data_IF_098796133033
#
_entry.id   IF_098796133033
#
_cell.length_a   1.000
_cell.length_b   1.000
_cell.length_c   1.000
_cell.angle_alpha   90.00
_cell.angle_beta   90.00
_cell.angle_gamma   90.00
#
_symmetry.space_group_name_H-M   'P 1'
#
loop_
_entity.id
_entity.type
_entity.pdbx_description
1 polymer ?
#
# COMPACT_ATOMS: atom_id res chain seq x y z
N UNK A 1 -5.93 -3.52 0.21
CA UNK A 1 -4.73 -2.91 0.84
C UNK A 1 -5.02 -1.83 1.17
N UNK A 2 -4.48 -0.92 1.84
CA UNK A 2 -4.68 -0.04 2.49
C UNK A 2 -3.52 1.32 2.88
N UNK A 3 -3.48 2.22 2.23
CA UNK A 3 -2.24 3.55 2.54
C UNK A 3 -2.59 4.08 4.06
N UNK A 4 -1.60 4.21 4.83
CA UNK A 4 -1.39 5.09 5.73
C UNK A 4 -0.34 5.77 5.67
N UNK A 5 -0.66 7.31 5.26
CA UNK A 5 0.34 8.47 5.87
C UNK A 5 0.87 9.28 6.55
N UNK A 6 2.18 9.22 7.03
CA UNK A 6 2.47 10.49 8.08
C UNK A 6 3.43 11.32 7.63
N UNK A 7 3.18 12.19 8.38
CA UNK A 7 3.91 13.60 7.75
C UNK A 7 5.44 13.27 8.86
N UNK A 8 6.62 14.11 8.42
CA UNK A 8 8.04 14.63 9.25
C UNK A 8 8.19 15.53 9.07
N UNK A 9 8.46 16.40 9.88
CA UNK A 9 9.09 17.85 10.06
C UNK A 9 10.83 17.47 9.95
N UNK A 10 11.57 16.41 9.95
CA UNK A 10 13.08 16.16 9.84
C UNK A 10 13.26 15.90 8.07
N UNK A 11 14.27 16.92 7.61
CA UNK A 11 14.51 17.26 5.84
C UNK A 11 14.94 15.70 5.97
N UNK A 12 15.12 15.24 4.85
CA UNK A 12 15.89 14.36 4.36
C UNK A 12 15.43 13.15 4.35
N UNK A 13 14.56 12.86 5.55
CA UNK A 13 14.30 11.57 5.78
C UNK A 13 13.17 10.73 4.81
N UNK A 14 12.89 11.24 3.89
CA UNK A 14 11.84 11.00 2.55
C UNK A 14 12.56 11.68 1.42
N UNK A 15 12.16 10.96 0.21
CA UNK A 15 12.40 11.30 -1.02
C UNK A 15 11.21 12.50 -1.54
N UNK A 16 10.52 12.75 -0.60
CA UNK A 16 8.71 13.35 -1.10
C UNK A 16 9.08 14.55 -1.88
N UNK A 17 10.66 15.30 -1.26
CA UNK A 17 10.87 16.75 -2.13
C UNK A 17 11.20 16.78 -3.84
N UNK A 18 11.35 15.24 -3.96
CA UNK A 18 11.88 15.27 -5.20
C UNK A 18 11.30 14.94 -6.31
N UNK A 19 9.01 14.97 -5.59
CA UNK A 19 8.12 14.82 -6.38
C UNK A 19 7.21 15.78 -6.18
N UNK A 20 7.17 16.00 -4.87
CA UNK A 20 6.14 17.19 -4.00
C UNK A 20 6.70 18.24 -4.22
N UNK A 21 6.30 19.67 -4.44
CA UNK A 21 7.11 21.06 -4.15
C UNK A 21 7.82 21.42 -5.36
N UNK A 22 7.29 22.61 -5.75
CA UNK A 22 8.34 23.89 -6.86
C UNK A 22 8.37 22.87 -8.38
N UNK A 23 9.29 22.81 -8.34
CA UNK A 23 9.34 22.07 -10.20
C UNK A 23 10.12 20.85 -10.01
N UNK A 24 9.98 19.84 -8.59
CA UNK A 24 10.83 18.87 -8.38
C UNK A 24 10.31 17.58 -8.77
N UNK A 25 8.88 17.43 -9.38
CA UNK A 25 8.55 16.29 -10.15
C UNK A 25 8.88 16.11 -11.61
N UNK A 26 9.39 17.96 -12.53
CA UNK A 26 9.69 17.93 -13.90
C UNK A 26 11.21 17.78 -13.28
N UNK A 27 12.09 18.15 -12.51
CA UNK A 27 13.41 17.92 -12.62
C UNK A 27 13.65 16.55 -12.47
N UNK A 28 13.00 15.44 -11.85
CA UNK A 28 13.09 14.14 -11.28
C UNK A 28 12.71 12.99 -12.55
N UNK A 29 11.58 14.17 -12.96
CA UNK A 29 11.52 12.98 -14.87
C UNK A 29 12.34 13.69 -15.86
N UNK A 30 13.13 14.53 -16.05
CA UNK A 30 14.06 14.79 -16.97
C UNK A 30 15.57 13.74 -16.41
N UNK A 31 15.43 13.94 -15.54
CA UNK A 31 16.62 13.10 -14.65
C UNK A 31 16.69 11.29 -14.95
N UNK A 32 14.95 11.17 -15.02
CA UNK A 32 15.42 9.71 -14.89
C UNK A 32 15.17 9.40 -16.47
N UNK A 33 14.45 10.62 -17.34
CA UNK A 33 14.90 10.29 -18.73
C UNK A 33 16.56 10.07 -19.10
N UNK A 34 17.05 10.76 -18.66
CA UNK A 34 18.63 10.99 -18.63
C UNK A 34 19.26 9.71 -18.29
N UNK A 35 18.86 9.31 -16.81
CA UNK A 35 20.05 8.03 -16.05
C UNK A 35 19.11 7.26 -15.74
N UNK A 36 17.60 7.17 -15.85
CA UNK A 36 17.10 5.74 -15.70
C UNK A 36 17.10 5.68 -13.81
N UNK A 37 17.73 7.13 -13.42
CA UNK A 37 17.26 6.78 -11.36
C UNK A 37 15.88 7.12 -11.17
N UNK A 38 15.46 6.19 -9.89
CA UNK A 38 14.28 6.60 -9.62
C UNK A 38 13.73 7.12 -8.60
N UNK A 39 13.13 8.01 -8.24
CA UNK A 39 12.76 9.21 -7.37
C UNK A 39 12.05 8.39 -5.78
N UNK A 40 11.48 7.80 -5.89
CA UNK A 40 10.52 7.00 -5.05
C UNK A 40 11.16 5.50 -4.93
N UNK A 41 10.88 4.88 -3.73
CA UNK A 41 11.64 3.72 -3.57
C UNK A 41 10.70 2.96 -2.85
N UNK A 42 10.36 1.51 -2.93
CA UNK A 42 9.58 0.84 -1.90
C UNK A 42 10.59 0.07 -1.69
N UNK A 43 9.82 -0.80 0.01
CA UNK A 43 10.77 -1.39 0.67
C UNK A 43 10.09 -2.33 1.43
N UNK A 44 9.87 -3.60 0.99
CA UNK A 44 9.39 -4.79 2.00
C UNK A 44 9.97 -5.06 3.32
N UNK A 45 8.81 -5.22 4.24
CA UNK A 45 9.02 -5.44 5.45
C UNK A 45 8.40 -7.14 5.94
N UNK A 46 8.81 -8.12 6.15
CA UNK A 46 8.18 -9.33 5.92
C UNK A 46 8.45 -9.46 7.76
N UNK A 47 7.67 -10.32 8.17
CA UNK A 47 7.72 -10.44 9.71
C UNK A 47 6.35 -11.96 9.42
N UNK A 48 7.47 -12.70 10.13
CA UNK A 48 6.91 -14.08 10.13
C UNK A 48 6.53 -14.28 11.52
N UNK A 49 5.15 -14.98 11.67
CA UNK A 49 4.75 -14.79 13.13
C UNK A 49 5.54 -16.27 13.74
N UNK A 50 5.78 -16.00 15.07
CA UNK A 50 6.94 -17.00 16.11
C UNK A 50 6.11 -18.04 15.93
N UNK A 51 5.09 -18.49 15.71
CA UNK A 51 4.14 -19.86 16.35
C UNK A 51 4.16 -21.39 15.17
N UNK A 52 4.49 -22.30 16.17
CA UNK A 52 4.09 -23.28 15.36
C UNK A 52 2.82 -24.09 15.50
N UNK A 53 1.54 -23.72 15.26
CA UNK A 53 0.59 -24.49 14.90
C UNK A 53 -0.43 -24.13 13.68
N UNK A 54 -1.32 -25.41 13.35
CA UNK A 54 -2.87 -24.86 12.69
C UNK A 54 -2.70 -23.98 11.70
N UNK A 55 -3.42 -24.10 10.19
CA UNK A 55 -3.60 -23.11 9.21
C UNK A 55 -3.94 -21.86 9.96
N UNK A 56 -3.43 -20.64 9.32
CA UNK A 56 -3.90 -19.82 9.99
C UNK A 56 -5.35 -19.33 9.62
N UNK A 57 -5.75 -17.96 10.04
CA UNK A 57 -7.28 -17.91 10.09
C UNK A 57 -7.75 -17.74 9.01
N UNK A 58 -6.71 -17.06 7.81
CA UNK A 58 -7.22 -17.32 6.60
C UNK A 58 -6.37 -18.12 5.72
N UNK A 59 -6.27 -19.74 6.46
CA UNK A 59 -6.37 -20.84 5.32
C UNK A 59 -4.98 -20.64 4.88
N UNK A 60 -4.04 -19.97 5.34
CA UNK A 60 -2.53 -20.19 4.61
C UNK A 60 -1.63 -20.85 5.73
N UNK A 61 -0.54 -21.31 5.17
CA UNK A 61 0.47 -21.79 5.33
C UNK A 61 1.01 -21.08 7.00
N UNK A 62 1.40 -21.99 8.06
CA UNK A 62 2.05 -21.26 9.47
C UNK A 62 3.53 -19.91 8.60
N UNK A 63 4.16 -20.06 7.66
CA UNK A 63 4.98 -19.55 6.85
C UNK A 63 4.71 -18.71 6.28
N UNK A 64 3.46 -18.44 6.17
CA UNK A 64 3.01 -17.36 5.01
C UNK A 64 2.14 -16.06 6.02
N UNK A 65 2.62 -14.97 5.19
CA UNK A 65 1.94 -13.76 6.19
C UNK A 65 0.62 -13.52 5.60
N UNK A 66 -0.41 -13.58 6.66
CA UNK A 66 -1.51 -13.03 6.25
C UNK A 66 -1.74 -11.58 6.14
N UNK A 67 -0.64 -10.40 6.37
CA UNK A 67 -0.51 -9.37 6.00
C UNK A 67 1.09 -8.85 5.51
N UNK A 68 1.14 -8.12 4.89
CA UNK A 68 2.06 -7.38 4.15
C UNK A 68 2.03 -5.89 4.63
N UNK A 69 3.35 -5.12 5.27
CA UNK A 69 4.25 -4.07 5.64
C UNK A 69 5.09 -3.29 4.04
N UNK A 70 4.37 -2.58 3.67
CA UNK A 70 5.08 -2.19 2.52
C UNK A 70 5.34 -0.80 2.75
N UNK A 71 6.84 -0.44 3.56
CA UNK A 71 7.16 0.87 3.14
C UNK A 71 7.70 2.03 2.11
N UNK A 72 7.36 3.23 1.86
CA UNK A 72 7.06 3.85 0.67
C UNK A 72 7.91 5.26 1.14
N UNK A 73 8.72 5.72 0.81
CA UNK A 73 9.53 6.62 0.86
C UNK A 73 9.33 8.25 0.28
N UNK A 74 7.91 7.88 -0.31
CA UNK A 74 6.86 9.26 -0.94
C UNK A 74 5.71 8.90 -0.82
N UNK A 75 5.11 9.69 -0.52
CA UNK A 75 3.35 9.81 -0.79
C UNK A 75 3.18 9.63 -2.26
N UNK A 76 2.03 8.70 -2.27
CA UNK A 76 1.79 8.30 -3.97
C UNK A 76 0.30 7.14 -3.35
N UNK A 77 0.02 6.61 -4.60
CA UNK A 77 -1.10 5.64 -4.83
C UNK A 77 -2.13 6.08 -6.03
N UNK A 78 -3.27 5.93 -5.56
CA UNK A 78 -4.59 5.69 -6.66
C UNK A 78 -4.69 7.10 -6.73
N UNK A 79 -4.60 7.21 -7.89
CA UNK A 79 -5.26 8.60 -8.80
C UNK A 79 -6.25 9.95 -8.22
N UNK A 80 -6.88 9.08 -7.27
CA UNK A 80 -7.89 9.76 -6.70
C UNK A 80 -7.82 10.43 -4.92
N UNK A 81 -6.56 10.48 -5.00
CA UNK A 81 -5.23 10.71 -3.85
C UNK A 81 -5.14 12.24 -4.21
N UNK A 82 -6.13 13.69 -3.49
CA UNK A 82 -6.26 14.92 -3.78
C UNK A 82 -5.28 15.84 -2.44
N UNK A 83 -4.75 14.74 -1.12
CA UNK A 83 -4.34 15.50 -0.48
C UNK A 83 -2.91 15.32 -0.49
N UNK A 84 -2.41 16.29 -0.83
CA UNK A 84 -0.97 16.32 -1.51
C UNK A 84 -0.02 16.25 -0.21
N UNK A 85 0.74 16.08 0.30
CA UNK A 85 1.84 16.65 1.21
C UNK A 85 2.24 18.45 1.29
N UNK A 86 1.64 19.08 2.10
CA UNK A 86 1.35 20.18 2.64
C UNK A 86 2.90 20.88 2.18
N UNK A 87 3.29 22.11 1.55
CA UNK A 87 4.34 22.51 1.16
C UNK A 87 5.75 22.63 1.80
N UNK A 88 6.87 22.47 1.95
CA UNK A 88 7.93 22.09 2.85
C UNK A 88 7.67 21.04 3.94
N UNK A 89 6.75 20.49 3.92
CA UNK A 89 6.52 19.66 4.44
C UNK A 89 6.92 18.23 3.89
N UNK A 90 7.06 16.52 4.26
CA UNK A 90 8.02 15.59 4.07
C UNK A 90 6.77 14.15 4.60
N UNK A 91 5.94 13.61 3.80
CA UNK A 91 5.40 12.43 3.89
C UNK A 91 6.31 10.98 3.61
N UNK A 92 5.88 10.29 4.28
CA UNK A 92 6.07 8.19 3.87
C UNK A 92 5.21 7.71 3.99
N UNK A 93 4.70 6.97 3.82
CA UNK A 93 3.94 5.78 4.04
C UNK A 93 4.23 4.49 4.08
N UNK A 94 3.44 3.40 4.93
CA UNK A 94 3.58 2.61 5.37
C UNK A 94 2.05 1.72 4.53
N UNK A 95 1.95 0.57 3.83
CA UNK A 95 0.62 -0.11 3.26
C UNK A 95 0.32 -1.26 3.88
N UNK A 96 -0.93 -1.36 4.33
CA UNK A 96 -0.85 -2.80 4.83
C UNK A 96 -1.37 -3.51 3.69
N UNK A 97 -0.96 -4.91 2.86
CA UNK A 97 -1.19 -5.75 2.13
C UNK A 97 -2.20 -7.03 2.92
N UNK A 98 -3.60 -7.32 2.22
CA UNK A 98 -4.41 -8.85 2.92
C UNK A 98 -3.86 -9.78 1.71
N UNK A 99 -3.02 -11.11 2.61
CA UNK A 99 -2.69 -12.34 1.44
C UNK A 99 -4.40 -13.09 1.98
N UNK A 100 -4.54 -13.56 0.53
CA UNK A 100 -5.43 -14.70 0.63
C UNK A 100 -6.36 -14.41 1.27
N UNK A 101 -7.50 -12.95 0.70
CA UNK A 101 -8.68 -12.96 1.09
C UNK A 101 -9.52 -13.77 0.99
N UNK A 102 -10.66 -13.97 2.14
CA UNK A 102 -12.41 -14.58 2.10
C UNK A 102 -13.48 -14.36 1.18
N UNK A 103 -13.10 -12.88 0.93
CA UNK A 103 -13.94 -12.47 0.00
C UNK A 103 -14.12 -12.75 -1.55
N UNK A 104 -14.86 -12.66 -2.56
CA UNK A 104 -15.04 -13.02 -3.23
C UNK A 104 -16.15 -12.52 -4.43
N UNK A 105 -15.43 -12.16 -5.48
CA UNK A 105 -16.15 -11.07 -6.54
C UNK A 105 -16.15 -12.07 -7.71
N UNK A 106 -17.40 -11.43 -8.73
CA UNK A 106 -17.79 -11.57 -9.96
C UNK A 106 -17.04 -11.67 -11.20
N UNK A 107 -16.95 -11.94 -12.22
CA UNK A 107 -16.62 -11.79 -13.94
C UNK A 107 -18.04 -12.26 -14.53
N UNK A 108 -18.78 -10.84 -15.11
CA UNK A 108 -19.49 -11.58 -16.23
C UNK A 108 -19.49 -11.27 -17.48
N UNK A 109 -19.75 -11.75 -18.32
CA UNK A 109 -19.89 -11.06 -19.61
C UNK A 109 -21.13 -10.26 -19.82
N UNK A 110 -20.80 -9.10 -20.00
CA UNK A 110 -21.75 -7.70 -20.09
C UNK A 110 -23.04 -8.55 -21.21
N UNK A 111 -22.46 -9.27 -22.53
CA UNK A 111 -23.35 -9.69 -23.86
C UNK A 111 -22.46 -10.52 -24.40
N UNK A 112 -22.85 -11.42 -25.80
CA UNK A 112 -22.23 -11.87 -26.69
C UNK A 112 -20.87 -11.46 -27.84
N UNK A 113 -20.78 -9.97 -27.14
CA UNK A 113 -19.72 -9.22 -27.92
C UNK A 113 -18.60 -8.78 -27.38
N UNK A 114 -17.88 -9.62 -28.02
CA UNK A 114 -16.15 -9.91 -27.82
C UNK A 114 -15.35 -8.77 -27.25
N UNK A 115 -15.75 -7.69 -27.80
CA UNK A 115 -15.29 -5.93 -27.56
C UNK A 115 -16.13 -5.58 -26.33
N UNK A 116 -16.78 -5.77 -26.02
CA UNK A 116 -17.80 -5.22 -25.11
C UNK A 116 -17.08 -5.38 -23.47
N UNK A 117 -16.77 -4.69 -22.33
CA UNK A 117 -16.35 -4.45 -21.36
C UNK A 117 -17.27 -5.03 -20.47
N UNK A 118 -16.34 -6.38 -19.47
CA UNK A 118 -17.39 -6.77 -18.84
C UNK A 118 -17.98 -6.32 -17.25
N UNK A 119 -18.41 -6.85 -16.85
CA UNK A 119 -19.29 -6.81 -15.38
C UNK A 119 -18.26 -7.37 -14.51
N UNK A 120 -17.76 -6.60 -14.06
CA UNK A 120 -16.91 -6.87 -12.91
C UNK A 120 -17.48 -6.79 -11.35
N UNK A 121 -17.35 -7.00 -10.44
CA UNK A 121 -18.19 -7.06 -9.27
C UNK A 121 -16.73 -7.66 -8.40
N UNK A 122 -15.83 -6.78 -7.52
CA UNK A 122 -14.96 -7.25 -7.00
C UNK A 122 -15.63 -7.61 -5.57
N UNK A 123 -16.31 -7.20 -5.39
CA UNK A 123 -16.97 -7.81 -3.55
C UNK A 123 -16.28 -7.57 -2.42
N UNK A 124 -15.16 -6.30 -2.66
CA UNK A 124 -13.91 -6.09 -1.39
C UNK A 124 -14.70 -6.43 -0.61
N UNK A 125 -14.21 -7.26 0.74
CA UNK A 125 -14.76 -6.85 2.36
C UNK A 125 -15.57 -7.41 2.71
N UNK A 126 -16.24 -8.49 1.93
CA UNK A 126 -17.59 -9.03 2.03
C UNK A 126 -17.64 -9.97 2.96
N UNK A 127 -16.45 -10.58 3.06
CA UNK A 127 -16.43 -11.73 4.06
C UNK A 127 -15.65 -10.57 5.91
N UNK A 128 -16.54 -10.75 6.81
CA UNK A 128 -16.27 -9.74 8.15
C UNK A 128 -14.55 -10.11 8.16
N UNK A 129 -14.31 -12.02 8.04
CA UNK A 129 -12.68 -11.45 8.88
C UNK A 129 -11.73 -10.77 7.83
N UNK A 130 -11.74 -10.58 6.64
CA UNK A 130 -10.92 -9.66 5.82
C UNK A 130 -10.93 -8.32 6.16
N UNK A 131 -11.87 -7.89 6.74
CA UNK A 131 -12.18 -6.51 7.72
C UNK A 131 -11.23 -6.35 8.76
N UNK A 132 -11.47 -7.08 9.39
CA UNK A 132 -11.05 -7.58 10.73
C UNK A 132 -9.33 -7.70 10.84
N UNK A 133 -8.88 -8.45 9.78
CA UNK A 133 -7.42 -8.37 9.70
C UNK A 133 -7.06 -7.71 9.38
N UNK A 134 -7.35 -6.70 8.58
CA UNK A 134 -6.86 -5.53 7.56
C UNK A 134 -7.06 -4.39 8.44
N UNK A 135 -8.15 -4.37 9.61
CA UNK A 135 -8.30 -3.14 11.11
C UNK A 135 -6.86 -3.46 11.80
N UNK A 136 -6.68 -5.10 11.72
CA UNK A 136 -5.11 -4.92 12.88
C UNK A 136 -4.50 -4.71 12.11
N UNK A 137 -4.18 -4.97 11.01
CA UNK A 137 -2.91 -4.68 10.35
C UNK A 137 -2.44 -3.29 10.03
N UNK A 138 -4.00 -2.35 10.05
CA UNK A 138 -3.42 -0.61 10.17
C UNK A 138 -3.31 -0.50 11.77
N UNK A 139 -3.79 -1.11 12.92
CA UNK A 139 -3.59 -0.60 13.84
C UNK A 139 -2.16 -1.00 14.45
N UNK A 140 -1.77 -2.14 13.78
CA UNK A 140 -0.18 -2.49 13.98
C UNK A 140 1.03 -1.50 13.62
N UNK A 141 0.45 -1.16 12.05
CA UNK A 141 1.34 -0.23 11.31
C UNK A 141 1.53 1.05 12.13
N UNK A 142 0.22 1.23 12.69
CA UNK A 142 0.43 2.73 13.23
C UNK A 142 1.28 2.68 14.57
N UNK A 143 0.81 1.47 15.24
CA UNK A 143 2.44 1.41 16.52
C UNK A 143 3.68 1.57 16.02
N UNK A 144 4.14 0.46 15.06
CA UNK A 144 5.38 0.39 14.35
C UNK A 144 5.81 2.06 14.19
N UNK A 145 5.07 3.12 13.62
CA UNK A 145 5.50 3.95 13.19
C UNK A 145 5.69 5.23 14.60
N UNK A 146 4.72 5.10 15.70
CA UNK A 146 3.73 6.13 16.56
C UNK A 146 4.63 5.71 17.73
N UNK A 147 5.12 4.18 17.94
CA UNK A 147 5.58 3.85 19.03
C UNK A 147 6.95 3.15 19.09
N UNK A 148 7.47 2.59 17.44
CA UNK A 148 8.48 1.65 17.56
C UNK A 148 8.81 0.50 17.99
N UNK A 149 7.20 -0.13 17.80
CA UNK A 149 7.38 -1.55 18.39
C UNK A 149 8.15 -2.76 17.98
#
# INVERSE_FOLDING_TARGET
IVFMFYETEQPGLTNDHLVYHGDALAKSYTLWKKQKAASCRFRYLERGSPERWAATPMGLAPSQPNIELINTECYGGPKDFDKFPIYGKHAFGIIAELFSPKSRGTVTLRNADPTAIPVVDCNYLSDPLDAEVLAEACRFANEIITEGA
#
